data_IF_492221834511
#
_entry.id   IF_492221834511
#
_cell.length_a   1.000
_cell.length_b   1.000
_cell.length_c   1.000
_cell.angle_alpha   90.00
_cell.angle_beta   90.00
_cell.angle_gamma   90.00
#
_symmetry.space_group_name_H-M   'P 1'
#
loop_
_entity.id
_entity.type
_entity.pdbx_description
1 polymer ?
#
# COMPACT_ATOMS: atom_id res chain seq x y z
N UNK A 1 -11.44 15.29 15.58
CA UNK A 1 -10.20 16.08 14.90
C UNK A 1 -9.64 15.45 16.94
N UNK A 2 -8.52 14.93 16.82
CA UNK A 2 -7.72 15.12 17.65
C UNK A 2 -6.48 16.08 17.78
N UNK A 3 -6.69 17.05 18.99
CA UNK A 3 -5.57 18.14 18.58
C UNK A 3 -4.24 17.67 19.04
N UNK A 4 -4.33 16.65 20.55
CA UNK A 4 -3.13 16.07 20.97
C UNK A 4 -2.21 15.51 20.08
N UNK A 5 -2.70 14.56 19.15
CA UNK A 5 -2.29 13.45 18.08
C UNK A 5 -1.66 14.59 16.93
N UNK A 6 -2.37 15.86 16.78
CA UNK A 6 -1.86 16.83 15.23
C UNK A 6 -0.54 17.60 15.58
N UNK A 7 -0.12 17.61 16.98
CA UNK A 7 0.58 18.53 17.79
C UNK A 7 2.17 17.51 18.18
N UNK A 8 1.53 16.18 18.20
CA UNK A 8 2.70 15.21 18.21
C UNK A 8 4.03 15.29 16.56
N UNK A 9 4.95 15.31 17.31
CA UNK A 9 6.43 15.09 16.81
C UNK A 9 6.24 13.46 16.10
N UNK A 10 6.81 12.50 15.02
CA UNK A 10 7.18 11.56 14.52
C UNK A 10 7.70 10.41 15.75
N UNK A 11 8.39 11.15 16.56
CA UNK A 11 9.63 10.45 17.68
C UNK A 11 8.47 10.27 18.58
N UNK A 12 7.63 11.38 19.02
CA UNK A 12 6.49 10.94 20.21
C UNK A 12 5.55 10.02 19.87
N UNK A 13 5.07 10.39 18.55
CA UNK A 13 3.71 9.28 17.87
C UNK A 13 4.60 7.53 17.88
N UNK A 14 5.39 7.86 17.16
CA UNK A 14 6.20 6.45 17.34
C UNK A 14 6.38 5.69 18.20
N UNK A 15 7.08 6.39 19.86
CA UNK A 15 6.74 6.07 21.29
C UNK A 15 5.67 5.92 21.56
N UNK A 16 4.68 6.41 21.69
CA UNK A 16 3.51 6.50 21.74
C UNK A 16 2.38 4.93 21.75
N UNK A 17 1.23 4.91 22.72
CA UNK A 17 0.45 3.87 22.58
C UNK A 17 -0.07 4.60 21.94
N UNK A 18 -0.34 5.41 20.89
CA UNK A 18 -1.20 6.08 19.80
C UNK A 18 -1.27 5.36 18.42
N UNK A 19 -0.34 4.34 18.23
CA UNK A 19 -0.18 3.92 17.17
C UNK A 19 -0.67 2.69 16.57
N UNK A 20 -1.39 2.83 15.69
CA UNK A 20 -2.07 1.23 15.15
C UNK A 20 -1.68 0.49 13.97
N UNK A 21 -0.33 -0.86 15.07
CA UNK A 21 0.25 -1.42 14.42
C UNK A 21 -0.28 -2.35 13.54
N UNK A 22 0.58 -2.44 12.20
CA UNK A 22 -0.09 -3.87 11.73
C UNK A 22 -1.36 -3.83 10.83
N UNK A 23 -2.16 -2.77 10.65
CA UNK A 23 -3.03 -2.16 10.37
C UNK A 23 -3.66 -3.29 9.20
N UNK A 24 -2.77 -3.08 8.03
CA UNK A 24 -3.22 -3.93 7.35
C UNK A 24 -3.57 -5.52 7.11
N UNK A 25 -2.52 -6.42 8.02
CA UNK A 25 -2.63 -7.66 8.25
C UNK A 25 -3.71 -7.86 9.02
N UNK A 26 -3.69 -7.07 10.20
CA UNK A 26 -5.23 -6.60 11.23
C UNK A 26 -6.51 -6.72 10.41
N UNK A 27 -6.27 -5.99 9.49
CA UNK A 27 -7.75 -5.58 8.84
C UNK A 27 -8.11 -6.59 7.59
N UNK A 28 -7.09 -7.35 7.37
CA UNK A 28 -7.41 -8.07 6.20
C UNK A 28 -7.93 -9.51 6.87
N UNK A 29 -7.20 -10.24 8.02
CA UNK A 29 -7.77 -11.08 8.82
C UNK A 29 -8.65 -10.74 9.60
N UNK A 30 -9.81 -9.75 9.82
CA UNK A 30 -10.68 -9.40 10.74
C UNK A 30 -10.17 -9.48 12.35
N UNK A 31 -8.90 -9.08 12.23
CA UNK A 31 -8.06 -9.04 13.96
C UNK A 31 -8.70 -8.33 15.11
N UNK A 32 -9.43 -7.67 15.95
CA UNK A 32 -9.06 -6.50 17.11
C UNK A 32 -7.72 -6.09 17.01
N UNK A 33 -7.81 -4.35 17.72
CA UNK A 33 -6.82 -3.63 18.10
C UNK A 33 -5.98 -4.40 18.83
N UNK A 34 -6.56 -5.49 19.82
CA UNK A 34 -5.95 -5.83 21.35
C UNK A 34 -5.07 -6.87 21.54
N UNK A 35 -5.77 -7.89 20.05
CA UNK A 35 -5.09 -9.45 19.62
C UNK A 35 -3.36 -8.78 19.20
N UNK A 36 -2.55 -10.37 19.61
CA UNK A 36 -1.52 -10.20 18.77
C UNK A 36 -1.35 -10.78 17.64
N UNK A 37 -0.58 -9.89 16.55
CA UNK A 37 -0.35 -10.42 15.18
C UNK A 37 0.87 -11.44 15.16
N UNK A 38 0.43 -12.52 14.73
CA UNK A 38 1.58 -13.76 14.61
C UNK A 38 1.12 -13.90 12.77
N UNK A 39 2.56 -14.92 12.77
CA UNK A 39 2.73 -15.44 11.34
C UNK A 39 2.01 -15.74 10.22
N UNK A 40 0.81 -16.45 11.37
CA UNK A 40 -0.12 -17.57 10.88
C UNK A 40 -1.14 -16.15 10.30
N UNK A 41 -1.19 -14.94 10.83
CA UNK A 41 -2.09 -14.18 10.60
C UNK A 41 -1.45 -13.20 9.13
N UNK A 42 -0.11 -13.49 9.11
CA UNK A 42 0.49 -12.65 8.04
C UNK A 42 0.23 -13.69 6.47
N UNK A 43 0.13 -15.08 6.76
CA UNK A 43 0.15 -16.31 5.95
C UNK A 43 -1.25 -16.50 5.34
N UNK A 44 -2.53 -15.96 6.36
CA UNK A 44 -3.89 -15.66 6.23
C UNK A 44 -3.90 -14.55 5.06
N UNK A 45 -3.00 -13.16 5.73
CA UNK A 45 -3.28 -11.93 4.78
C UNK A 45 -2.51 -12.01 3.38
N UNK A 46 -1.94 -12.63 3.39
CA UNK A 46 -0.99 -13.00 2.52
C UNK A 46 -2.17 -13.75 1.03
N UNK A 47 -2.48 -15.25 1.91
CA UNK A 47 -3.72 -16.04 1.25
C UNK A 47 -5.37 -15.18 0.66
N UNK A 48 -4.95 -14.02 1.48
CA UNK A 48 -6.32 -13.49 1.46
C UNK A 48 -5.98 -12.37 0.18
N UNK A 49 -4.89 -11.69 0.04
CA UNK A 49 -4.52 -10.75 -1.11
C UNK A 49 -4.67 -11.41 -2.20
N UNK A 50 -4.32 -12.53 -2.07
CA UNK A 50 -4.07 -13.28 -3.82
C UNK A 50 -5.34 -13.97 -4.30
N UNK A 51 -6.36 -14.15 -3.57
CA UNK A 51 -7.07 -15.13 -3.68
C UNK A 51 -8.16 -14.29 -4.17
N UNK A 52 -8.58 -12.88 -3.06
CA UNK A 52 -9.89 -12.17 -3.45
C UNK A 52 -9.66 -10.81 -4.14
N UNK A 53 -8.40 -10.28 -4.36
CA UNK A 53 -7.94 -9.06 -4.40
C UNK A 53 -7.03 -8.97 -5.69
N UNK A 54 -7.04 -8.04 -6.55
CA UNK A 54 -6.64 -7.38 -7.67
C UNK A 54 -5.65 -6.36 -6.92
N UNK A 55 -4.63 -6.41 -6.56
CA UNK A 55 -3.17 -4.98 -6.20
C UNK A 55 -3.12 -4.80 -6.66
N UNK A 56 -2.23 -3.36 -6.50
CA UNK A 56 -1.69 -2.20 -6.41
C UNK A 56 -0.71 -1.73 -5.87
N UNK A 57 0.18 -0.81 -6.33
CA UNK A 57 1.45 -0.54 -5.30
C UNK A 57 1.31 0.93 -5.83
N UNK A 58 1.16 1.55 -4.18
CA UNK A 58 1.07 3.12 -4.85
C UNK A 58 2.53 3.87 -3.99
N UNK A 59 3.52 3.20 -4.90
CA UNK A 59 4.65 3.55 -4.75
C UNK A 59 4.64 4.74 -6.08
N UNK A 60 5.46 5.90 -6.35
CA UNK A 60 5.32 6.89 -7.53
C UNK A 60 6.17 6.29 -8.53
N UNK A 61 6.89 5.24 -8.65
CA UNK A 61 7.29 4.06 -10.01
C UNK A 61 6.30 3.38 -10.24
N UNK A 62 5.57 2.66 -9.25
CA UNK A 62 4.64 1.70 -9.47
C UNK A 62 2.76 2.01 -9.68
N UNK A 63 3.14 3.25 -9.61
CA UNK A 63 1.88 4.19 -9.78
C UNK A 63 0.68 3.78 -10.85
N UNK A 64 1.26 4.13 -11.50
CA UNK A 64 0.82 4.44 -12.85
C UNK A 64 0.69 2.88 -13.86
N UNK A 65 1.56 2.08 -13.26
CA UNK A 65 1.46 0.49 -13.88
C UNK A 65 -0.01 -0.25 -13.13
N UNK A 66 -0.01 0.17 -11.62
CA UNK A 66 -1.12 0.05 -11.17
C UNK A 66 -2.99 0.37 -11.41
N UNK A 67 -2.62 1.33 -12.06
CA UNK A 67 -4.08 2.32 -12.11
C UNK A 67 -4.30 1.19 -13.34
N UNK A 68 -3.33 1.07 -14.26
CA UNK A 68 -3.58 0.52 -16.03
C UNK A 68 -4.11 -0.80 -15.40
N UNK A 69 -3.33 -1.34 -14.59
CA UNK A 69 -3.89 -3.05 -14.45
C UNK A 69 -5.27 -2.94 -13.70
N UNK A 70 -5.75 -2.18 -12.68
CA UNK A 70 -7.37 -2.29 -12.50
C UNK A 70 -8.01 -1.89 -13.83
N UNK A 71 -7.74 -1.23 -14.51
CA UNK A 71 -8.15 -0.70 -16.04
C UNK A 71 -8.42 -1.85 -16.77
N UNK A 72 -7.28 -2.58 -16.76
CA UNK A 72 -7.70 -4.02 -17.56
C UNK A 72 -8.08 -5.10 -17.49
N UNK A 73 -7.94 -5.14 -16.33
CA UNK A 73 -8.80 -6.37 -15.46
C UNK A 73 -10.11 -5.88 -15.29
N UNK A 74 -10.43 -4.58 -14.90
CA UNK A 74 -11.97 -4.33 -15.08
C UNK A 74 -12.36 -3.91 -16.65
N UNK A 75 -11.84 -3.96 -17.41
CA UNK A 75 -12.35 -3.50 -19.21
C UNK A 75 -13.20 -2.68 -18.70
N UNK A 76 -12.17 -1.53 -18.60
CA UNK A 76 -12.71 0.11 -18.11
C UNK A 76 -12.57 0.85 -19.87
N UNK A 77 -11.68 -0.13 -20.61
CA UNK A 77 -11.38 0.58 -21.82
C UNK A 77 -12.16 -0.59 -22.72
N UNK A 78 -12.65 -0.40 -23.90
CA UNK A 78 -12.93 -0.68 -25.13
C UNK A 78 -11.52 -1.33 -25.92
N UNK A 79 -10.92 -0.66 -26.48
CA UNK A 79 -9.50 -0.81 -27.00
C UNK A 79 -8.01 -0.68 -26.26
N UNK A 80 -7.85 -1.51 -25.66
CA UNK A 80 -6.68 -1.40 -24.87
C UNK A 80 -5.21 -1.07 -25.84
N UNK A 81 -5.30 -1.03 -27.20
CA UNK A 81 -4.00 0.01 -27.70
C UNK A 81 -4.14 1.42 -27.53
N UNK A 82 -6.01 1.85 -27.25
CA UNK A 82 -5.79 3.43 -26.82
C UNK A 82 -5.28 3.18 -25.16
N UNK A 83 -5.72 2.38 -24.56
CA UNK A 83 -5.22 2.70 -23.08
C UNK A 83 -3.55 2.55 -22.70
N UNK A 84 -3.27 1.98 -23.37
CA UNK A 84 -2.07 1.65 -23.28
C UNK A 84 -0.57 2.96 -23.84
N UNK A 85 -1.73 3.35 -25.24
CA UNK A 85 -1.14 4.51 -25.43
C UNK A 85 -1.15 5.89 -25.30
N UNK A 86 -0.20 6.19 -24.27
CA UNK A 86 0.57 7.76 -23.92
C UNK A 86 -0.20 9.23 -24.55
N UNK A 87 0.17 8.64 -26.03
CA UNK A 87 -0.11 10.10 -26.54
C UNK A 87 -1.99 10.48 -27.15
N UNK A 88 -2.68 8.67 -27.10
CA UNK A 88 -3.85 9.11 -27.41
C UNK A 88 -4.74 8.82 -26.28
N UNK A 89 -4.07 8.95 -24.78
CA UNK A 89 -4.45 8.71 -24.09
C UNK A 89 -3.95 10.25 -22.96
N UNK A 90 -3.97 10.68 -23.54
CA UNK A 90 -2.95 11.67 -22.68
C UNK A 90 -3.47 12.62 -21.56
N UNK A 91 -4.77 12.60 -21.70
CA UNK A 91 -5.53 13.42 -20.62
C UNK A 91 -5.42 12.25 -19.20
N UNK A 92 -5.72 11.33 -19.23
CA UNK A 92 -5.90 10.42 -18.51
C UNK A 92 -4.47 10.08 -17.83
N UNK A 93 -3.67 10.15 -19.07
CA UNK A 93 -1.88 10.18 -17.98
C UNK A 93 -1.10 11.19 -17.24
N UNK A 94 -2.22 12.31 -17.66
CA UNK A 94 -1.74 13.68 -16.85
C UNK A 94 -2.44 13.50 -15.62
N UNK A 95 -3.46 12.89 -15.83
CA UNK A 95 -4.63 13.05 -14.19
C UNK A 95 -3.48 11.39 -13.38
N UNK A 96 -3.42 10.80 -13.78
CA UNK A 96 -2.52 9.91 -13.03
C UNK A 96 -1.20 10.65 -12.52
N UNK A 97 -0.55 11.00 -13.24
CA UNK A 97 1.09 11.99 -12.95
C UNK A 97 1.31 13.11 -12.49
N UNK A 98 0.20 13.83 -12.47
CA UNK A 98 -0.16 14.82 -11.88
C UNK A 98 -0.92 15.13 -10.73
N UNK A 99 -1.51 14.05 -9.97
CA UNK A 99 -2.77 14.38 -8.81
C UNK A 99 -1.86 13.86 -7.82
N UNK A 100 -2.14 14.58 -6.80
CA UNK A 100 -1.46 14.97 -5.23
C UNK A 100 -2.00 13.23 -4.68
N UNK A 101 -1.25 12.15 -5.21
CA UNK A 101 -1.38 10.67 -4.68
C UNK A 101 -0.67 10.40 -3.57
N UNK A 102 0.29 10.61 -3.36
CA UNK A 102 1.43 10.38 -2.47
C UNK A 102 1.27 11.11 -0.94
N UNK A 103 0.60 12.61 -0.77
CA UNK A 103 1.01 13.44 0.15
C UNK A 103 1.97 13.90 0.21
N UNK A 104 2.36 15.06 1.08
CA UNK A 104 3.86 16.01 1.08
C UNK A 104 4.04 16.13 2.53
N UNK A 105 4.41 14.11 2.44
CA UNK A 105 4.58 13.97 4.31
C UNK A 105 6.89 13.95 4.21
N UNK A 106 7.31 14.43 5.23
CA UNK A 106 8.62 13.79 5.36
C UNK A 106 8.71 12.81 5.02
N UNK A 107 10.13 12.15 4.56
CA UNK A 107 10.93 10.94 4.69
C UNK A 107 11.33 10.62 6.06
N UNK A 108 10.80 9.48 6.44
CA UNK A 108 11.54 8.94 7.88
C UNK A 108 12.75 8.42 7.23
N UNK A 109 13.98 8.96 7.97
CA UNK A 109 15.32 8.50 7.41
C UNK A 109 15.45 7.00 8.31
N UNK A 110 16.09 6.18 7.42
CA UNK A 110 16.15 5.24 7.55
C UNK A 110 17.35 4.83 8.63
N UNK A 111 16.97 3.95 9.28
CA UNK A 111 17.80 3.45 11.24
C UNK A 111 17.52 4.72 12.08
N UNK A 112 16.67 5.65 12.02
CA UNK A 112 16.46 7.01 12.73
C UNK A 112 16.09 5.95 13.98
N UNK A 113 16.10 7.02 15.23
CA UNK A 113 14.93 6.53 16.31
C UNK A 113 13.49 5.81 15.76
N UNK A 114 12.18 6.65 15.57
CA UNK A 114 11.30 6.37 14.95
C UNK A 114 11.24 5.46 14.13
N UNK A 115 12.07 5.97 13.13
CA UNK A 115 11.98 4.73 11.92
C UNK A 115 12.04 3.42 12.53
N UNK A 116 13.28 3.32 13.36
CA UNK A 116 13.27 1.48 13.85
C UNK A 116 12.11 1.14 14.84
N UNK A 117 12.19 2.64 15.61
CA UNK A 117 10.48 1.85 16.23
C UNK A 117 9.39 1.69 15.76
N UNK A 118 9.02 1.93 14.69
CA UNK A 118 7.84 2.09 13.67
C UNK A 118 8.15 0.59 12.89
N UNK A 119 9.55 0.64 12.30
CA UNK A 119 10.03 -0.83 11.42
C UNK A 119 9.41 -2.58 12.74
N UNK A 120 10.15 -1.79 13.66
CA UNK A 120 9.61 -3.01 14.57
C UNK A 120 8.79 -3.07 14.85
N UNK A 121 7.28 -2.35 14.97
CA UNK A 121 6.13 -2.68 15.37
C UNK A 121 5.58 -3.11 14.14
N UNK A 122 5.72 -2.76 13.29
CA UNK A 122 4.37 -3.05 11.67
C UNK A 122 5.87 -3.80 10.79
N UNK A 123 6.32 -4.59 11.38
CA UNK A 123 6.77 -5.82 10.82
C UNK A 123 6.27 -6.83 10.10
N UNK A 124 4.89 -7.09 10.02
CA UNK A 124 3.47 -7.86 9.87
C UNK A 124 3.50 -7.36 8.26
N UNK A 125 3.06 -6.05 8.59
CA UNK A 125 2.72 -5.02 7.45
C UNK A 125 3.76 -4.79 6.23
N UNK A 126 5.15 -4.86 6.60
CA UNK A 126 6.03 -5.14 5.93
C UNK A 126 6.61 -5.84 5.44
N UNK A 127 6.40 -7.26 5.94
CA UNK A 127 6.21 -8.08 4.85
C UNK A 127 5.54 -8.57 4.35
N UNK A 128 4.27 -8.22 4.49
CA UNK A 128 2.91 -8.10 3.78
C UNK A 128 3.13 -7.47 2.06
N UNK A 129 3.75 -6.13 2.79
CA UNK A 129 4.00 -5.07 1.64
C UNK A 129 4.95 -5.63 0.26
N UNK A 130 6.19 -6.53 1.07
CA UNK A 130 7.34 -7.34 0.40
C UNK A 130 6.55 -8.00 -0.28
N UNK A 131 5.51 -8.92 0.10
CA UNK A 131 5.10 -9.69 -0.35
C UNK A 131 4.33 -9.34 -1.44
N UNK A 132 3.42 -8.96 -1.42
CA UNK A 132 2.09 -7.96 -2.32
C UNK A 132 3.29 -7.36 -3.81
N UNK A 133 4.69 -5.98 -2.90
CA UNK A 133 5.79 -6.10 -4.04
C UNK A 133 6.16 -7.03 -5.23
N UNK A 134 7.03 -8.19 -3.83
CA UNK A 134 8.00 -8.73 -4.92
C UNK A 134 7.57 -10.28 -6.04
N UNK A 135 6.32 -10.55 -4.93
CA UNK A 135 5.69 -11.46 -5.94
C UNK A 135 4.56 -11.73 -6.45
N UNK A 136 3.26 -10.83 -5.59
CA UNK A 136 1.85 -11.21 -6.00
C UNK A 136 1.74 -10.06 -7.39
N UNK A 137 2.48 -9.13 -7.06
CA UNK A 137 2.07 -8.10 -8.58
C UNK A 137 2.30 -8.69 -9.25
N UNK A 138 3.74 -9.30 -9.49
CA UNK A 138 4.16 -9.86 -10.44
C UNK A 138 3.08 -11.14 -11.07
N UNK A 139 2.71 -11.59 -10.13
CA UNK A 139 2.01 -12.91 -10.78
C UNK A 139 0.47 -12.59 -11.28
N UNK A 140 0.13 -11.20 -10.82
CA UNK A 140 -1.43 -10.88 -10.91
C UNK A 140 -0.80 -10.30 -12.59
N UNK A 141 -0.32 -10.34 -13.22
CA UNK A 141 0.54 -9.50 -14.79
C UNK A 141 -0.35 -10.44 -15.30
N UNK A 142 -0.17 -12.17 -15.17
CA UNK A 142 -1.55 -13.06 -16.16
C UNK A 142 -2.70 -12.60 -16.47
N UNK A 143 -3.32 -11.84 -14.78
CA UNK A 143 -4.55 -11.99 -15.19
C UNK A 143 -5.33 -10.36 -16.17
N UNK A 144 -4.42 -9.78 -16.70
CA UNK A 144 -4.54 -8.53 -17.77
C UNK A 144 -4.07 -8.59 -19.21
#
# INVERSE_FOLDING_TARGET
FDSELAAMSIDDYAASDRLIENFMVRSLVGKVSNDDVTSDDVALAKDILRRKFIIGIAEPTWFDRSVVRFEQYFGWWEDKGILLNKTTNYCHYQEIENGNHFGNHPRLLQGSGAYNMITSRYWADIELYMYAKNELFQEQQALV
#
